data_IF_560421545383
#
_entry.id   IF_560421545383
#
_cell.length_a   1.000
_cell.length_b   1.000
_cell.length_c   1.000
_cell.angle_alpha   90.00
_cell.angle_beta   90.00
_cell.angle_gamma   90.00
#
_symmetry.space_group_name_H-M   'P 1'
#
loop_
_entity.id
_entity.type
_entity.pdbx_description
1 polymer ?
#
# COMPACT_ATOMS: atom_id res chain seq x y z
N UNK A 1 -5.30 62.20 29.74
CA UNK A 1 -5.29 61.87 28.16
C UNK A 1 -5.01 60.63 28.11
N UNK A 2 -5.39 59.31 28.38
CA UNK A 2 -5.35 58.01 28.15
C UNK A 2 -6.55 56.60 27.92
N UNK A 3 -7.73 57.63 28.11
CA UNK A 3 -8.95 56.79 28.00
C UNK A 3 -9.04 56.76 26.50
N UNK A 4 -9.28 57.90 25.66
CA UNK A 4 -9.27 57.73 24.01
C UNK A 4 -8.89 56.83 23.52
N UNK A 5 -7.50 56.81 23.83
CA UNK A 5 -6.88 55.28 23.01
C UNK A 5 -7.30 54.16 23.02
N UNK A 6 -7.87 53.58 24.34
CA UNK A 6 -8.23 52.57 24.36
C UNK A 6 -9.95 52.25 23.80
N UNK A 7 -10.36 52.80 23.84
CA UNK A 7 -11.88 52.47 23.11
C UNK A 7 -11.52 52.70 21.59
N UNK A 8 -10.84 53.52 20.97
CA UNK A 8 -10.19 53.29 19.39
C UNK A 8 -9.65 52.01 18.85
N UNK A 9 -9.22 51.34 20.23
CA UNK A 9 -8.47 50.06 19.51
C UNK A 9 -9.61 48.44 19.52
N UNK A 10 -10.19 48.69 20.90
CA UNK A 10 -11.65 48.10 21.01
C UNK A 10 -12.55 48.42 19.70
N UNK A 11 -12.78 49.64 18.98
CA UNK A 11 -13.18 49.62 17.51
C UNK A 11 -12.71 49.62 16.13
N UNK A 12 -11.42 49.19 16.23
CA UNK A 12 -10.67 48.40 15.13
C UNK A 12 -10.38 47.29 15.44
N UNK A 13 -10.38 46.46 16.39
CA UNK A 13 -10.47 44.87 16.80
C UNK A 13 -12.11 44.69 16.57
N UNK A 14 -13.32 45.30 16.73
CA UNK A 14 -14.29 44.75 16.47
C UNK A 14 -14.67 44.72 14.93
N UNK A 15 -14.36 45.82 13.86
CA UNK A 15 -14.49 45.77 12.40
C UNK A 15 -14.26 44.35 11.73
N UNK A 16 -13.07 43.63 12.00
CA UNK A 16 -12.81 41.86 10.86
C UNK A 16 -14.11 41.36 11.84
N UNK A 17 -14.66 41.09 13.01
CA UNK A 17 -15.76 40.89 13.63
C UNK A 17 -17.11 40.41 12.93
N UNK A 18 -17.43 42.20 12.61
CA UNK A 18 -18.83 42.87 11.81
C UNK A 18 -18.41 42.76 10.54
N UNK A 19 -17.62 42.72 9.38
CA UNK A 19 -17.48 42.66 8.49
C UNK A 19 -16.89 41.22 7.58
N UNK A 20 -16.95 40.24 8.20
CA UNK A 20 -16.62 39.16 7.98
C UNK A 20 -17.24 38.00 8.27
N UNK A 21 -18.54 38.19 7.52
CA UNK A 21 -19.29 36.72 8.12
C UNK A 21 -18.64 35.36 7.28
N UNK A 22 -18.25 35.52 6.33
CA UNK A 22 -17.26 34.43 5.40
C UNK A 22 -16.00 33.75 6.30
N UNK A 23 -16.18 34.13 7.72
CA UNK A 23 -14.66 33.77 8.16
C UNK A 23 -14.86 33.16 8.90
N UNK A 24 -16.18 33.19 9.55
CA UNK A 24 -16.77 31.87 10.21
C UNK A 24 -17.20 30.72 9.49
N UNK A 25 -17.46 30.89 8.30
CA UNK A 25 -17.69 29.80 7.58
C UNK A 25 -16.47 29.55 6.84
N UNK A 26 -15.69 30.05 6.42
CA UNK A 26 -14.19 29.48 6.17
C UNK A 26 -13.62 28.62 7.47
N UNK A 27 -13.91 28.93 8.53
CA UNK A 27 -13.17 28.34 9.87
C UNK A 27 -13.93 27.16 10.17
N UNK A 28 -15.24 27.07 9.52
CA UNK A 28 -16.29 25.80 10.11
C UNK A 28 -15.87 24.54 9.10
N UNK A 29 -15.62 25.51 7.43
CA UNK A 29 -15.39 24.78 6.74
C UNK A 29 -14.31 23.88 6.45
N UNK A 30 -13.06 24.73 6.94
CA UNK A 30 -11.93 23.78 7.61
C UNK A 30 -11.62 22.87 8.20
N UNK A 31 -12.47 22.91 9.78
CA UNK A 31 -12.84 22.27 10.76
C UNK A 31 -13.70 21.08 10.00
N UNK A 32 -14.60 21.08 9.24
CA UNK A 32 -15.27 19.85 9.01
C UNK A 32 -14.74 19.04 7.73
N UNK A 33 -13.69 19.93 7.12
CA UNK A 33 -12.64 18.99 6.10
C UNK A 33 -11.63 18.72 7.16
N UNK A 34 -11.28 19.27 7.76
CA UNK A 34 -9.99 18.38 8.77
C UNK A 34 -10.74 17.39 9.54
N UNK A 35 -11.88 17.38 10.17
CA UNK A 35 -12.56 16.01 10.79
C UNK A 35 -12.81 14.79 9.95
N UNK A 36 -13.07 15.24 8.94
CA UNK A 36 -12.94 14.28 7.87
C UNK A 36 -12.29 13.63 7.25
N UNK A 37 -11.30 14.65 7.32
CA UNK A 37 -9.54 13.58 6.63
C UNK A 37 -9.15 13.15 7.91
N UNK A 38 -9.49 13.67 8.70
CA UNK A 38 -9.06 12.97 10.07
C UNK A 38 -9.81 11.47 10.75
N UNK A 39 -10.83 11.61 10.10
CA UNK A 39 -11.57 9.84 10.47
C UNK A 39 -11.42 9.28 9.28
N UNK A 40 -11.32 9.72 7.75
CA UNK A 40 -10.47 8.86 7.13
C UNK A 40 -9.31 8.56 7.28
N UNK A 41 -8.75 8.77 7.86
CA UNK A 41 -6.99 8.71 8.08
C UNK A 41 -6.92 7.26 8.66
N UNK A 42 -8.42 7.25 9.92
CA UNK A 42 -8.01 6.41 10.64
C UNK A 42 -8.89 5.08 9.94
N UNK A 43 -10.00 5.24 9.22
CA UNK A 43 -10.27 4.09 8.68
C UNK A 43 -9.74 3.74 7.48
N UNK A 44 -8.48 4.22 6.90
CA UNK A 44 -7.49 3.66 5.99
C UNK A 44 -6.19 3.06 6.77
N UNK A 45 -5.76 3.31 7.79
CA UNK A 45 -5.30 2.92 8.93
C UNK A 45 -5.77 1.73 9.16
N UNK A 46 -7.02 1.50 9.65
CA UNK A 46 -7.33 -0.05 10.16
C UNK A 46 -8.00 -0.41 8.64
N UNK A 47 -8.39 -0.24 7.89
CA UNK A 47 -8.13 -1.14 6.27
C UNK A 47 -6.74 -1.26 5.77
N UNK A 48 -5.64 -1.09 5.85
CA UNK A 48 -4.41 -0.93 5.54
C UNK A 48 -3.53 -2.17 6.40
N UNK A 49 -3.89 -2.34 7.71
CA UNK A 49 -3.73 -3.37 8.16
C UNK A 49 -4.04 -4.79 8.28
N UNK A 50 -5.48 -4.53 7.57
CA UNK A 50 -6.01 -6.13 6.89
C UNK A 50 -5.55 -6.92 6.15
N UNK A 51 -5.47 -8.17 6.81
CA UNK A 51 -5.27 -9.12 5.53
C UNK A 51 -5.84 -9.15 4.01
N UNK A 52 -4.89 -8.87 3.29
CA UNK A 52 -5.40 -8.61 1.62
C UNK A 52 -6.21 -7.64 1.42
N UNK A 53 -5.87 -6.41 1.93
CA UNK A 53 -5.77 -4.88 1.94
C UNK A 53 -5.40 -4.56 0.24
N UNK A 54 -4.12 -5.22 0.17
CA UNK A 54 -4.01 -4.92 -1.21
C UNK A 54 -4.33 -5.54 -2.23
N UNK A 55 -5.53 -5.87 -1.95
CA UNK A 55 -6.22 -6.76 -3.09
C UNK A 55 -7.45 -6.16 -3.79
N UNK A 56 -8.19 -5.36 -2.78
CA UNK A 56 -9.09 -3.96 -2.96
C UNK A 56 -8.35 -3.09 -4.01
N UNK A 57 -7.25 -2.72 -4.14
CA UNK A 57 -6.43 -2.13 -5.00
C UNK A 57 -6.35 -2.18 -5.76
N UNK A 58 -6.04 -3.65 -6.42
CA UNK A 58 -5.82 -4.12 -7.68
C UNK A 58 -7.41 -4.91 -8.55
N UNK A 59 -8.17 -4.83 -9.29
CA UNK A 59 -9.02 -5.53 -9.81
C UNK A 59 -8.15 -6.48 -10.22
N UNK A 60 -8.96 -7.66 -10.01
CA UNK A 60 -8.42 -8.99 -10.76
C UNK A 60 -8.25 -9.20 -12.75
N UNK A 61 -8.88 -8.26 -13.18
CA UNK A 61 -8.83 -8.01 -14.61
C UNK A 61 -7.66 -7.24 -14.98
N UNK A 62 -6.98 -6.67 -13.80
CA UNK A 62 -5.79 -5.84 -14.69
C UNK A 62 -4.05 -6.48 -13.86
N UNK A 63 -4.71 -7.57 -12.96
CA UNK A 63 -3.57 -8.18 -12.82
C UNK A 63 -2.84 -9.08 -13.35
N UNK A 64 -1.28 -9.02 -13.66
CA UNK A 64 -0.62 -9.96 -14.47
C UNK A 64 -1.15 -11.47 -13.92
N UNK A 65 -0.93 -12.24 -14.76
CA UNK A 65 -1.61 -13.90 -15.05
C UNK A 65 -0.21 -14.19 -13.92
N UNK A 66 0.81 -13.99 -13.60
CA UNK A 66 2.16 -14.67 -13.18
C UNK A 66 1.67 -14.15 -11.55
N UNK A 67 1.33 -12.72 -11.32
CA UNK A 67 1.12 -12.34 -10.11
C UNK A 67 -0.42 -13.34 -9.35
N UNK A 68 -1.28 -13.06 -10.15
CA UNK A 68 -2.44 -14.21 -9.48
C UNK A 68 -1.79 -15.75 -9.17
N UNK A 69 -0.81 -15.90 -9.73
CA UNK A 69 -0.62 -17.55 -9.96
C UNK A 69 0.39 -17.67 -8.82
N UNK A 70 1.44 -16.49 -8.59
CA UNK A 70 2.28 -16.16 -7.12
C UNK A 70 1.23 -16.38 -6.10
N UNK A 71 -0.03 -15.52 -6.22
CA UNK A 71 -0.90 -15.31 -4.45
C UNK A 71 -1.49 -16.52 -4.93
N UNK A 72 -2.00 -17.59 -6.04
CA UNK A 72 -2.96 -18.54 -5.22
C UNK A 72 -1.88 -19.57 -4.54
N UNK A 73 -0.58 -19.75 -4.96
CA UNK A 73 0.53 -20.38 -4.19
C UNK A 73 0.85 -19.96 -2.97
N UNK A 74 1.13 -18.72 -3.16
CA UNK A 74 1.60 -17.91 -1.80
C UNK A 74 0.17 -18.53 -0.09
N UNK A 75 -0.96 -18.10 -1.04
CA UNK A 75 -2.33 -18.85 0.16
C UNK A 75 -2.17 -20.30 0.26
N UNK A 76 -2.05 -21.00 -1.24
CA UNK A 76 -2.69 -22.64 -0.86
C UNK A 76 -1.14 -23.69 0.40
N UNK A 77 0.02 -22.66 0.11
CA UNK A 77 0.90 -23.50 0.54
C UNK A 77 1.22 -22.71 1.82
N UNK A 78 0.37 -21.36 1.97
CA UNK A 78 0.35 -20.53 3.72
C UNK A 78 2.19 -20.21 4.07
N UNK A 79 2.68 -19.73 3.01
CA UNK A 79 3.71 -19.28 2.97
C UNK A 79 3.87 -18.23 4.11
N UNK A 80 5.28 -18.46 4.97
CA UNK A 80 5.34 -17.53 5.73
C UNK A 80 6.54 -15.98 5.31
N UNK A 81 6.95 -16.24 3.94
CA UNK A 81 7.57 -14.93 3.30
C UNK A 81 7.98 -15.60 2.10
N UNK A 82 8.43 -14.92 0.96
CA UNK A 82 8.73 -15.35 -0.20
C UNK A 82 9.48 -15.00 -0.81
N UNK A 83 10.89 -15.09 -1.82
CA UNK A 83 11.04 -14.15 -2.84
C UNK A 83 10.59 -14.51 -4.17
N UNK A 84 11.12 -13.79 -4.88
CA UNK A 84 10.93 -13.48 -6.47
C UNK A 84 12.67 -13.84 -7.46
N UNK A 85 12.65 -14.45 -8.47
CA UNK A 85 13.44 -14.53 -9.03
C UNK A 85 13.58 -14.11 -10.84
N UNK A 86 14.64 -14.07 -11.11
CA UNK A 86 14.39 -13.63 -12.87
C UNK A 86 13.84 -12.70 -13.08
N UNK A 87 12.65 -12.57 -14.33
CA UNK A 87 11.76 -11.45 -14.57
C UNK A 87 11.10 -11.21 -13.74
N UNK A 88 10.39 -11.91 -13.07
CA UNK A 88 9.61 -11.92 -11.76
C UNK A 88 10.12 -10.87 -10.81
N UNK A 89 11.22 -10.79 -10.57
CA UNK A 89 11.77 -9.55 -9.37
C UNK A 89 12.89 -8.35 -10.76
N UNK A 90 13.11 -8.80 -12.16
CA UNK A 90 13.72 -8.08 -12.89
C UNK A 90 12.37 -6.51 -13.50
N UNK A 91 11.49 -6.84 -13.31
CA UNK A 91 9.78 -6.56 -14.08
C UNK A 91 9.50 -5.40 -12.62
N UNK A 92 9.53 -4.03 -12.70
CA UNK A 92 9.12 -3.52 -11.54
C UNK A 92 7.93 -3.84 -11.50
N UNK A 93 6.90 -3.47 -12.59
CA UNK A 93 5.38 -4.04 -11.54
C UNK A 93 5.27 -5.16 -11.68
N UNK A 94 5.64 -6.11 -12.11
CA UNK A 94 5.50 -7.82 -11.69
C UNK A 94 5.98 -7.56 -9.94
N UNK A 95 7.05 -7.38 -9.60
CA UNK A 95 7.36 -6.93 -8.40
C UNK A 95 6.45 -6.28 -7.27
N UNK A 96 6.36 -5.08 -7.27
CA UNK A 96 5.51 -4.21 -6.79
C UNK A 96 3.78 -4.53 -6.59
N UNK A 97 3.41 -5.17 -7.77
CA UNK A 97 2.06 -5.84 -7.62
C UNK A 97 2.21 -7.34 -7.19
N UNK A 98 2.81 -8.07 -7.07
CA UNK A 98 3.55 -9.34 -6.11
C UNK A 98 3.41 -9.05 -4.80
N UNK A 99 4.07 -8.00 -3.90
CA UNK A 99 4.36 -7.45 -2.81
C UNK A 99 2.94 -6.99 -2.53
N UNK A 100 2.37 -6.30 -3.21
CA UNK A 100 1.11 -5.70 -2.75
C UNK A 100 -0.04 -7.06 -2.35
N UNK A 101 -0.75 -7.84 -3.48
CA UNK A 101 -1.24 -8.59 -3.39
C UNK A 101 -1.26 -9.37 -2.63
N UNK A 102 -0.15 -9.96 -2.12
CA UNK A 102 0.69 -10.96 -1.18
C UNK A 102 0.48 -10.54 0.07
N UNK A 103 0.30 -9.44 0.81
CA UNK A 103 0.05 -8.63 2.39
C UNK A 103 -0.78 -9.50 2.80
N UNK A 104 -0.45 -9.74 3.93
CA UNK A 104 1.03 -9.66 5.04
C UNK A 104 1.92 -10.24 4.42
N UNK A 105 1.67 -11.35 3.56
CA UNK A 105 3.12 -12.49 3.85
C UNK A 105 4.17 -11.16 2.88
N UNK A 106 5.49 -11.19 3.67
CA UNK A 106 6.84 -10.24 3.13
C UNK A 106 7.38 -10.85 1.79
N UNK A 107 7.85 -10.05 1.15
CA UNK A 107 9.35 -10.26 0.12
C UNK A 107 10.23 -10.33 0.72
N UNK A 108 11.21 -11.52 1.01
CA UNK A 108 12.20 -11.34 1.78
C UNK A 108 13.45 -12.22 1.08
N UNK A 109 14.71 -11.30 0.95
CA UNK A 109 15.39 -11.28 -0.35
C UNK A 109 16.19 -13.01 0.10
N UNK A 110 16.26 -13.20 1.80
CA UNK A 110 16.81 -14.67 1.88
C UNK A 110 15.71 -15.69 2.33
N UNK A 111 14.68 -15.73 1.59
CA UNK A 111 13.60 -16.39 2.27
C UNK A 111 13.77 -17.89 1.23
N UNK A 112 13.36 -19.15 1.83
CA UNK A 112 13.77 -20.19 1.04
C UNK A 112 12.56 -20.74 0.11
N UNK A 113 11.49 -19.76 0.02
CA UNK A 113 10.88 -19.97 -0.56
C UNK A 113 10.70 -19.09 -2.20
N UNK A 114 10.65 -19.59 -3.40
CA UNK A 114 11.37 -18.77 -4.35
C UNK A 114 10.28 -19.16 -5.64
N UNK A 115 9.88 -17.84 -6.08
CA UNK A 115 9.01 -17.85 -7.11
C UNK A 115 9.87 -17.43 -8.29
N UNK A 116 10.16 -18.58 -9.44
CA UNK A 116 10.36 -18.23 -10.77
C UNK A 116 9.73 -18.73 -11.79
N UNK A 117 10.24 -17.67 -13.24
CA UNK A 117 9.30 -18.22 -14.54
C UNK A 117 9.90 -19.46 -15.10
N UNK A 118 9.50 -20.28 -15.70
CA UNK A 118 9.75 -21.79 -16.44
C UNK A 118 10.90 -21.26 -17.52
N UNK A 119 10.76 -19.93 -18.17
CA UNK A 119 11.60 -19.74 -18.99
C UNK A 119 13.04 -18.64 -18.16
N UNK A 120 13.28 -18.71 -17.33
CA UNK A 120 14.19 -18.31 -16.82
C UNK A 120 15.02 -19.28 -15.60
N UNK A 121 14.19 -21.00 -15.89
CA UNK A 121 14.58 -21.87 -15.21
C UNK A 121 16.50 -22.36 -16.12
N UNK A 122 16.75 -22.08 -16.93
CA UNK A 122 17.98 -21.99 -17.51
C UNK A 122 19.13 -21.07 -17.11
N UNK A 123 18.81 -19.88 -16.85
CA UNK A 123 19.45 -18.36 -16.47
C UNK A 123 20.00 -18.81 -14.92
N UNK A 124 18.89 -20.14 -13.79
CA UNK A 124 18.83 -19.91 -12.75
C UNK A 124 19.55 -21.32 -12.13
N UNK A 125 21.35 -21.23 -11.95
CA UNK A 125 22.13 -22.36 -11.93
C UNK A 125 21.95 -23.27 -10.99
N UNK A 126 21.09 -22.28 -9.83
CA UNK A 126 20.78 -23.03 -8.40
C UNK A 126 20.33 -23.70 -8.24
N UNK A 127 18.88 -23.81 -9.81
CA UNK A 127 17.66 -24.27 -8.88
C UNK A 127 17.76 -25.35 -8.92
N UNK A 128 18.83 -26.13 -9.65
CA UNK A 128 19.15 -27.84 -9.45
C UNK A 128 19.33 -28.21 -8.19
N UNK A 129 19.37 -27.47 -7.13
CA UNK A 129 19.67 -27.74 -5.82
C UNK A 129 18.34 -27.56 -4.82
N UNK A 130 17.40 -26.81 -5.43
CA UNK A 130 16.00 -26.27 -4.73
C UNK A 130 14.58 -28.16 -5.30
N UNK A 131 14.26 -28.04 -4.34
CA UNK A 131 12.59 -28.69 -4.19
C UNK A 131 11.96 -28.19 -4.70
N UNK A 132 11.41 -28.81 -6.16
CA UNK A 132 9.97 -27.99 -6.38
C UNK A 132 8.71 -28.25 -5.80
N UNK A 133 8.13 -27.20 -5.20
CA UNK A 133 6.89 -27.46 -4.56
C UNK A 133 5.45 -27.70 -4.72
N UNK A 134 5.43 -26.23 -6.47
CA UNK A 134 3.94 -25.98 -6.78
C UNK A 134 4.69 -25.51 -8.68
N UNK A 135 3.86 -25.46 -9.45
CA UNK A 135 3.51 -25.09 -10.52
C UNK A 135 2.33 -24.62 -10.80
N UNK A 136 1.86 -23.51 -11.35
CA UNK A 136 0.74 -22.86 -11.70
C UNK A 136 1.16 -22.21 -13.13
N UNK A 137 0.52 -22.98 -14.56
CA UNK A 137 0.94 -21.83 -15.56
C UNK A 137 2.77 -21.86 -15.64
N UNK A 138 3.57 -20.85 -16.14
CA UNK A 138 4.38 -20.56 -16.34
C UNK A 138 5.52 -20.22 -14.91
N UNK A 139 4.67 -20.12 -13.79
CA UNK A 139 5.12 -20.00 -12.36
C UNK A 139 5.64 -21.16 -11.80
N UNK A 140 6.66 -21.41 -11.18
CA UNK A 140 7.44 -22.56 -10.24
C UNK A 140 7.36 -21.93 -8.90
N UNK A 141 7.06 -22.48 -7.52
CA UNK A 141 7.85 -22.41 -6.65
C UNK A 141 8.47 -23.27 -6.09
N UNK A 142 9.55 -22.87 -5.61
CA UNK A 142 10.75 -24.09 -5.20
C UNK A 142 11.05 -23.46 -3.58
N UNK A 143 11.82 -24.67 -2.97
CA UNK A 143 12.36 -24.16 -1.55
C UNK A 143 14.02 -24.79 -1.71
N UNK A 144 14.52 -23.68 -1.66
CA UNK A 144 15.88 -23.76 -1.70
C UNK A 144 16.33 -23.68 -0.56
N UNK A 145 17.89 -24.62 -0.23
CA UNK A 145 17.90 -24.41 1.30
C UNK A 145 18.81 -23.51 2.00
#
# INVERSE_FOLDING_TARGET
MKEKSLAGLFIILSIPVLFYPKFLDTITTIRDNSASVYENKRKIAEEVFQPNSGIDVLPSQYMPAEVKEIRAMVQANQLPDFNLLGQLREDPLKLQRAIEVNWPVKLESDSKYQFYLVEDAERLDFISLCQKIDQKGEVVLVLCP
#
